data_IF_752077318013
#
_entry.id   IF_752077318013
#
_cell.length_a   1.000
_cell.length_b   1.000
_cell.length_c   1.000
_cell.angle_alpha   90.00
_cell.angle_beta   90.00
_cell.angle_gamma   90.00
#
_symmetry.space_group_name_H-M   'P 1'
#
loop_
_entity.id
_entity.type
_entity.pdbx_description
1 polymer ?
#
# COMPACT_ATOMS: atom_id res chain seq x y z
N UNK A 1 15.81 -0.52 1.20
CA UNK A 1 14.67 -1.32 1.24
C UNK A 1 14.58 -1.83 2.92
N UNK A 2 13.63 -0.81 3.37
CA UNK A 2 13.07 -1.01 4.86
C UNK A 2 11.88 -0.87 5.15
N UNK A 3 11.42 0.00 4.70
CA UNK A 3 9.43 -0.21 4.99
C UNK A 3 9.22 -1.20 5.12
N UNK A 4 8.87 -2.73 4.20
CA UNK A 4 8.77 -3.58 4.51
C UNK A 4 8.48 -4.52 5.86
N UNK A 5 10.10 -4.16 6.31
CA UNK A 5 10.83 -5.03 7.68
C UNK A 5 9.40 -3.66 8.75
N UNK A 6 10.60 -2.82 9.02
CA UNK A 6 9.39 -1.64 9.24
C UNK A 6 8.47 -2.29 9.54
N UNK A 7 7.54 -1.90 8.90
CA UNK A 7 5.97 -2.04 8.55
C UNK A 7 5.40 -3.87 9.05
N UNK A 8 6.29 -4.57 9.06
CA UNK A 8 5.97 -5.83 10.16
C UNK A 8 6.07 -5.66 11.04
N UNK A 9 6.99 -4.60 11.58
CA UNK A 9 7.69 -5.10 13.28
C UNK A 9 6.48 -3.63 13.92
N UNK A 10 5.48 -3.11 12.77
CA UNK A 10 4.76 -2.03 13.39
C UNK A 10 3.33 -2.73 13.09
N UNK A 11 3.27 -3.97 12.68
CA UNK A 11 2.10 -4.41 12.57
C UNK A 11 1.34 -4.30 11.14
N UNK A 12 1.85 -3.38 10.52
CA UNK A 12 1.03 -2.54 9.23
C UNK A 12 1.03 -3.58 7.88
N UNK A 13 0.07 -4.01 7.30
CA UNK A 13 0.08 -4.61 5.95
C UNK A 13 0.92 -3.52 5.06
N UNK A 14 1.81 -4.43 4.86
CA UNK A 14 3.04 -3.61 3.10
C UNK A 14 2.71 -5.08 2.29
N UNK A 15 2.34 -4.40 1.18
CA UNK A 15 2.52 -5.34 -0.14
C UNK A 15 3.16 -4.52 -1.04
N UNK A 16 3.98 -5.48 -1.50
CA UNK A 16 4.94 -5.30 -2.72
C UNK A 16 3.85 -5.57 -4.33
N UNK A 17 3.76 -4.22 -4.81
CA UNK A 17 3.54 -3.93 -6.53
C UNK A 17 4.16 -4.70 -7.49
N UNK A 18 3.97 -4.88 -8.62
CA UNK A 18 4.64 -5.21 -10.28
C UNK A 18 5.38 -4.01 -10.59
N UNK A 19 4.87 -2.97 -10.56
CA UNK A 19 5.13 -2.09 -11.19
C UNK A 19 4.78 -0.32 -10.15
N UNK A 20 6.08 0.06 -10.35
CA UNK A 20 6.02 1.56 -9.76
C UNK A 20 5.45 2.95 -10.43
N UNK A 21 5.02 2.58 -11.69
CA UNK A 21 4.39 3.52 -12.75
C UNK A 21 2.85 3.12 -12.17
N UNK A 22 2.31 1.74 -12.04
CA UNK A 22 1.12 1.64 -11.98
C UNK A 22 1.08 1.88 -10.67
N UNK A 23 1.51 1.86 -9.43
CA UNK A 23 1.49 2.51 -8.29
C UNK A 23 1.29 4.12 -8.08
N UNK A 24 1.85 4.67 -8.99
CA UNK A 24 1.90 6.34 -8.67
C UNK A 24 0.96 6.49 -9.75
N UNK A 25 0.44 5.82 -10.83
CA UNK A 25 -1.06 6.06 -11.34
C UNK A 25 -2.09 6.31 -10.33
N UNK A 26 -2.48 4.71 -9.96
CA UNK A 26 -3.32 4.16 -8.96
C UNK A 26 -3.63 5.24 -7.66
N UNK A 27 -2.28 6.16 -7.72
CA UNK A 27 -2.94 7.08 -6.63
C UNK A 27 -2.83 8.47 -6.73
N UNK A 28 -2.64 8.68 -8.36
CA UNK A 28 -3.09 9.85 -8.98
C UNK A 28 -2.05 10.61 -8.98
N UNK A 29 -0.77 10.05 -8.97
CA UNK A 29 0.81 10.63 -9.11
C UNK A 29 0.95 10.52 -10.58
N UNK A 30 1.60 11.33 -11.49
CA UNK A 30 1.99 11.17 -12.53
C UNK A 30 3.11 10.92 -12.75
N UNK A 31 4.03 10.30 -11.69
CA UNK A 31 5.57 9.91 -11.70
C UNK A 31 5.56 8.45 -10.97
N UNK A 32 6.61 8.00 -11.79
CA UNK A 32 6.81 6.52 -11.34
C UNK A 32 7.00 6.50 -9.40
N UNK A 33 6.50 5.64 -8.58
CA UNK A 33 6.38 5.89 -7.16
C UNK A 33 7.34 4.65 -6.13
N UNK A 34 7.86 5.22 -5.79
CA UNK A 34 8.60 3.48 -5.17
C UNK A 34 7.84 2.89 -4.07
N UNK A 35 6.98 4.19 -3.13
CA UNK A 35 6.02 3.28 -1.73
C UNK A 35 4.75 4.55 -1.75
N UNK A 36 4.10 3.89 -1.02
CA UNK A 36 2.50 4.63 -0.79
C UNK A 36 2.12 4.21 0.33
N UNK A 37 1.73 5.20 1.22
CA UNK A 37 1.14 4.62 2.26
C UNK A 37 -0.43 5.51 2.54
N UNK A 38 -1.48 4.51 2.65
CA UNK A 38 -2.71 5.08 3.18
C UNK A 38 -2.77 5.55 4.59
N UNK A 39 -3.19 6.57 5.03
CA UNK A 39 -3.30 7.16 6.52
C UNK A 39 -5.20 7.33 6.46
N UNK A 40 -5.63 7.75 5.60
CA UNK A 40 -7.14 7.61 5.49
C UNK A 40 -7.77 6.85 4.31
N UNK A 41 -7.84 5.93 4.53
CA UNK A 41 -9.00 4.63 3.89
C UNK A 41 -10.17 5.89 3.43
N UNK A 42 -10.85 6.83 3.85
CA UNK A 42 -12.16 7.45 3.10
C UNK A 42 -13.56 6.16 3.19
N UNK A 43 -14.07 6.02 2.00
CA UNK A 43 -15.11 5.44 1.26
C UNK A 43 -14.27 3.81 1.10
N UNK A 44 -13.14 3.68 0.81
CA UNK A 44 -12.40 2.39 0.81
C UNK A 44 -11.96 1.37 1.84
N UNK A 45 -12.42 1.61 3.18
CA UNK A 45 -12.26 0.84 4.34
C UNK A 45 -12.65 -0.25 4.06
N UNK A 46 -13.75 -0.82 3.84
CA UNK A 46 -14.22 -2.13 3.87
C UNK A 46 -13.46 -3.26 2.54
N UNK A 47 -13.05 -2.27 1.26
CA UNK A 47 -11.86 -2.90 0.87
C UNK A 47 -10.48 -2.84 1.35
N UNK A 48 -10.06 -2.11 1.62
CA UNK A 48 -8.69 -2.42 2.71
C UNK A 48 -8.80 -3.41 3.41
N UNK A 49 -9.73 -3.30 4.44
CA UNK A 49 -10.49 -4.64 5.24
C UNK A 49 -10.12 -6.49 4.25
N UNK A 50 -10.40 -5.98 3.54
CA UNK A 50 -10.62 -7.37 2.85
C UNK A 50 -9.18 -7.44 2.41
N UNK A 51 -8.43 -6.76 2.01
CA UNK A 51 -7.28 -6.75 1.59
C UNK A 51 -6.53 -7.06 2.49
N UNK A 52 -6.15 -6.39 3.85
CA UNK A 52 -5.79 -7.14 4.77
C UNK A 52 -5.68 -8.45 5.48
N UNK A 53 -6.99 -9.28 5.00
CA UNK A 53 -7.90 -10.69 5.00
C UNK A 53 -6.93 -11.45 4.10
N UNK A 54 -6.88 -11.19 2.97
CA UNK A 54 -6.10 -11.91 1.88
C UNK A 54 -3.98 -12.10 2.25
N UNK A 55 -4.16 -11.37 2.98
CA UNK A 55 -2.05 -11.34 3.55
C UNK A 55 -2.42 -12.35 4.72
N UNK A 56 -2.76 -12.91 5.42
CA UNK A 56 -2.57 -13.91 6.57
C UNK A 56 -3.16 -14.95 6.16
#
# INVERSE_FOLDING_TARGET
MHLPIIAKEKGIPCIQVNSKEELGTAAGIAVPTSAIAVIAEGDAKKLIEELKIKLS
#
